data_IF_070815492696
#
_entry.id   IF_070815492696
#
_cell.length_a   1.000
_cell.length_b   1.000
_cell.length_c   1.000
_cell.angle_alpha   90.00
_cell.angle_beta   90.00
_cell.angle_gamma   90.00
#
_symmetry.space_group_name_H-M   'P 1'
#
loop_
_entity.id
_entity.type
_entity.pdbx_description
1 polymer ?
#
# COMPACT_ATOMS: atom_id res chain seq x y z
N UNK A 1 27.22 -11.14 7.06
CA UNK A 1 27.55 -10.95 7.67
C UNK A 1 25.83 -11.52 8.97
N UNK A 2 25.41 -12.21 9.46
CA UNK A 2 23.99 -12.14 10.12
C UNK A 2 24.33 -11.10 11.21
N UNK A 3 23.54 -10.39 11.22
CA UNK A 3 23.16 -9.02 12.07
C UNK A 3 22.27 -9.50 12.98
N UNK A 4 21.82 -10.35 13.88
CA UNK A 4 20.81 -11.01 14.81
C UNK A 4 19.74 -10.46 15.66
N UNK A 5 20.38 -9.41 15.89
CA UNK A 5 19.37 -8.27 16.05
C UNK A 5 18.41 -7.47 15.52
N UNK A 6 19.34 -7.15 14.53
CA UNK A 6 18.81 -6.29 13.04
C UNK A 6 17.86 -6.88 12.55
N UNK A 7 17.98 -8.57 12.08
CA UNK A 7 17.16 -9.45 11.98
C UNK A 7 15.87 -9.10 12.62
N UNK A 8 15.92 -9.46 13.88
CA UNK A 8 15.18 -8.99 14.86
C UNK A 8 13.69 -8.02 14.99
N UNK A 9 14.71 -6.63 14.90
CA UNK A 9 14.09 -5.07 15.08
C UNK A 9 13.74 -4.81 13.25
N UNK A 10 13.80 -5.83 12.27
CA UNK A 10 13.65 -5.98 11.09
C UNK A 10 12.28 -6.27 11.44
N UNK A 11 12.42 -7.72 11.68
CA UNK A 11 10.63 -8.87 11.80
C UNK A 11 9.90 -7.47 12.45
N UNK A 12 10.06 -7.39 12.93
CA UNK A 12 9.08 -6.74 14.42
C UNK A 12 8.94 -5.29 13.82
N UNK A 13 9.62 -4.70 13.06
CA UNK A 13 9.14 -3.21 11.77
C UNK A 13 8.15 -3.75 10.94
N UNK A 14 8.77 -4.96 10.47
CA UNK A 14 7.94 -4.96 8.77
C UNK A 14 6.86 -5.32 9.32
N UNK A 15 6.46 -6.46 10.11
CA UNK A 15 5.07 -6.73 10.94
C UNK A 15 4.04 -5.44 11.67
N UNK A 16 4.84 -4.16 12.11
CA UNK A 16 4.10 -3.45 12.93
C UNK A 16 3.57 -2.63 11.40
N UNK A 17 4.60 -1.92 10.73
CA UNK A 17 4.10 -1.28 9.77
C UNK A 17 3.48 -1.75 8.75
N UNK A 18 3.81 -3.53 8.78
CA UNK A 18 2.79 -4.30 7.43
C UNK A 18 0.99 -4.26 7.99
N UNK A 19 0.47 -4.34 9.38
CA UNK A 19 -0.24 -3.57 10.18
C UNK A 19 -1.06 -2.65 10.12
N UNK A 20 0.00 -1.52 10.08
CA UNK A 20 -0.54 -0.20 9.50
C UNK A 20 -0.96 -0.31 7.92
N UNK A 21 -0.03 -0.40 6.89
CA UNK A 21 -0.02 -0.44 5.68
C UNK A 21 -1.33 -1.17 5.20
N UNK A 22 -1.31 -2.20 5.09
CA UNK A 22 -2.26 -3.45 5.19
C UNK A 22 -4.08 -3.44 5.48
N UNK A 23 -3.52 -3.00 7.45
CA UNK A 23 -4.89 -2.04 7.99
C UNK A 23 -5.66 -1.19 7.63
N UNK A 24 -4.67 0.07 7.16
CA UNK A 24 -5.17 0.94 6.29
C UNK A 24 -6.07 0.65 4.88
N UNK A 25 -5.74 -0.38 3.75
CA UNK A 25 -5.93 -0.57 2.80
C UNK A 25 -7.24 -1.48 2.99
N UNK A 26 -7.64 -2.32 3.88
CA UNK A 26 -8.69 -2.92 4.53
C UNK A 26 -9.83 -2.63 5.33
N UNK A 27 -9.24 -1.26 5.81
CA UNK A 27 -10.67 -0.25 6.57
C UNK A 27 -10.82 0.98 5.84
N UNK A 28 -10.05 1.19 4.68
CA UNK A 28 -10.19 1.94 3.98
C UNK A 28 -11.55 1.41 3.01
N UNK A 29 -11.17 -0.17 2.48
CA UNK A 29 -11.86 -0.80 1.57
C UNK A 29 -13.29 -0.89 2.50
N UNK A 30 -13.32 -1.06 3.35
CA UNK A 30 -14.80 -1.46 4.32
C UNK A 30 -15.44 -0.29 4.29
N UNK A 31 -14.74 0.38 5.12
CA UNK A 31 -15.77 2.12 5.55
C UNK A 31 -16.24 2.61 4.03
N UNK A 32 -15.62 2.43 2.97
CA UNK A 32 -15.90 3.38 1.57
C UNK A 32 -16.13 1.94 0.34
N UNK A 33 -16.87 1.36 -0.13
CA UNK A 33 -17.04 0.15 -0.64
C UNK A 33 -17.21 0.50 -2.12
N UNK A 34 -17.81 1.71 -2.21
CA UNK A 34 -18.45 1.65 -3.31
C UNK A 34 -17.72 3.70 -3.79
N UNK A 35 -17.88 3.77 -4.94
CA UNK A 35 -17.29 5.27 -5.62
C UNK A 35 -18.31 5.96 -5.09
N UNK A 36 -17.88 7.31 -4.57
CA UNK A 36 -18.58 8.58 -4.54
C UNK A 36 -18.33 9.42 -5.67
N UNK A 37 -18.55 10.04 -6.68
CA UNK A 37 -18.15 11.28 -7.18
C UNK A 37 -18.10 12.31 -6.14
N UNK A 38 -16.82 13.14 -6.76
CA UNK A 38 -17.06 14.67 -5.42
C UNK A 38 -18.16 15.60 -6.14
N UNK A 39 -18.49 15.68 -5.29
CA UNK A 39 -20.57 16.68 -5.48
C UNK A 39 -19.62 18.16 -5.73
N UNK A 40 -19.79 17.96 -7.09
CA UNK A 40 -19.79 18.82 -8.20
C UNK A 40 -21.61 19.66 -8.17
N UNK A 41 -21.31 20.68 -7.92
CA UNK A 41 -23.08 22.02 -8.48
C UNK A 41 -23.44 22.10 -7.57
N UNK A 42 -23.36 21.56 -6.32
CA UNK A 42 -25.03 21.62 -5.51
C UNK A 42 -24.73 22.85 -4.59
N UNK A 43 -23.39 23.49 -4.03
CA UNK A 43 -23.31 24.37 -3.00
C UNK A 43 -21.67 24.19 -2.66
N UNK A 44 -20.63 25.63 -2.31
CA UNK A 44 -19.55 25.75 -2.36
C UNK A 44 -18.99 24.82 -0.77
N UNK A 45 -20.39 25.31 -0.12
CA UNK A 45 -20.18 24.71 1.68
C UNK A 45 -19.84 22.73 1.45
N UNK A 46 -21.27 22.59 0.70
CA UNK A 46 -20.79 21.14 0.63
C UNK A 46 -19.93 20.14 -0.32
N UNK A 47 -19.35 21.47 -1.22
CA UNK A 47 -17.80 20.44 -1.63
C UNK A 47 -17.04 20.84 -0.39
N UNK A 48 -16.48 21.79 0.11
CA UNK A 48 -15.66 21.86 1.09
C UNK A 48 -15.78 20.57 2.48
N UNK A 49 -17.11 20.36 3.03
CA UNK A 49 -17.68 19.55 3.17
C UNK A 49 -17.25 17.67 2.83
N UNK A 50 -17.24 17.88 1.88
CA UNK A 50 -16.80 16.62 0.86
C UNK A 50 -15.05 16.35 1.35
N UNK A 51 -14.25 17.30 1.10
CA UNK A 51 -13.13 17.68 0.61
C UNK A 51 -12.72 17.64 2.33
N UNK A 52 -13.05 18.17 3.25
CA UNK A 52 -13.41 17.84 4.44
C UNK A 52 -12.61 16.46 5.11
N UNK A 53 -14.15 15.78 4.53
CA UNK A 53 -14.32 14.31 4.87
C UNK A 53 -12.88 13.58 4.37
N UNK A 54 -12.61 13.75 3.37
CA UNK A 54 -11.49 12.81 2.31
C UNK A 54 -9.90 13.70 3.36
N UNK A 55 -9.90 14.61 3.73
CA UNK A 55 -8.86 14.92 3.93
C UNK A 55 -8.62 14.23 5.96
N UNK A 56 -9.07 14.18 6.01
CA UNK A 56 -9.49 13.80 7.60
C UNK A 56 -9.04 11.55 7.30
N UNK A 57 -9.24 11.41 6.34
CA UNK A 57 -8.92 10.22 6.29
C UNK A 57 -7.70 9.98 5.72
N UNK A 58 -7.08 10.66 5.32
CA UNK A 58 -6.03 10.87 4.33
C UNK A 58 -4.72 10.96 5.80
N UNK A 59 -3.80 9.84 6.35
CA UNK A 59 -3.21 9.94 7.02
C UNK A 59 -1.91 9.12 6.15
N UNK A 60 -0.87 10.56 6.61
CA UNK A 60 0.37 10.17 6.11
C UNK A 60 1.20 9.07 6.54
N UNK A 61 1.07 8.66 7.80
CA UNK A 61 1.50 7.69 8.51
C UNK A 61 1.50 6.48 7.83
N UNK A 62 0.28 5.72 6.79
CA UNK A 62 0.03 4.62 6.42
C UNK A 62 0.95 4.73 4.98
N UNK A 63 1.56 5.98 4.62
CA UNK A 63 2.35 5.99 3.64
C UNK A 63 3.46 5.38 3.86
N UNK A 64 4.27 6.29 4.55
CA UNK A 64 5.64 6.25 5.31
C UNK A 64 5.50 4.67 5.71
N UNK A 65 4.63 3.86 6.17
CA UNK A 65 4.84 2.55 6.65
C UNK A 65 4.72 2.02 5.69
N UNK A 66 4.11 1.91 4.31
CA UNK A 66 4.65 1.26 3.22
C UNK A 66 6.17 1.56 2.81
N UNK A 67 7.18 2.13 3.22
CA UNK A 67 8.21 2.59 2.41
C UNK A 67 9.14 1.07 4.19
N UNK A 68 8.53 1.30 5.07
CA UNK A 68 9.24 0.85 6.26
C UNK A 68 8.89 -0.84 6.00
N UNK A 69 8.20 -1.32 5.30
CA UNK A 69 7.21 -2.87 5.45
C UNK A 69 8.27 -3.18 4.26
N UNK A 70 8.34 -2.66 3.14
CA UNK A 70 9.25 -2.73 1.95
C UNK A 70 10.73 -2.78 2.07
N UNK A 71 11.42 -2.10 2.64
CA UNK A 71 12.86 -1.68 3.32
C UNK A 71 12.72 -2.73 4.45
N UNK A 72 12.56 -3.23 5.24
CA UNK A 72 12.74 -3.90 5.99
C UNK A 72 12.93 -5.60 5.43
N UNK A 73 11.11 -6.05 4.70
CA UNK A 73 11.39 -6.86 3.56
C UNK A 73 12.35 -7.28 2.95
N UNK A 74 13.37 -5.84 2.57
CA UNK A 74 14.27 -6.48 1.39
C UNK A 74 15.95 -6.81 2.03
N UNK A 75 15.37 -6.06 3.48
CA UNK A 75 16.82 -6.22 4.30
C UNK A 75 16.82 -7.45 4.79
N UNK A 76 15.48 -8.39 5.12
CA UNK A 76 15.85 -9.95 5.27
C UNK A 76 15.72 -10.46 4.36
N UNK A 77 15.81 -10.44 3.50
CA UNK A 77 15.80 -11.36 2.50
C UNK A 77 17.49 -11.20 2.13
N UNK A 78 18.33 -9.90 1.80
CA UNK A 78 19.31 -9.65 1.74
C UNK A 78 20.20 -9.69 2.81
N UNK A 79 19.93 -9.81 4.33
CA UNK A 79 20.55 -10.68 5.26
C UNK A 79 20.77 -11.92 4.90
N UNK A 80 19.94 -12.68 4.30
CA UNK A 80 20.03 -14.36 4.45
C UNK A 80 20.39 -14.78 3.26
N UNK A 81 20.69 -13.43 2.32
CA UNK A 81 21.83 -14.13 0.74
C UNK A 81 20.29 -14.73 -0.10
N UNK A 82 18.99 -14.33 0.08
CA UNK A 82 18.02 -14.59 -0.58
C UNK A 82 17.55 -13.49 -1.75
N UNK A 83 17.90 -12.54 -1.61
CA UNK A 83 17.59 -11.34 -2.33
C UNK A 83 17.78 -11.76 -3.80
N UNK A 84 18.92 -12.66 -4.37
CA UNK A 84 18.69 -12.39 -5.78
C UNK A 84 17.97 -13.42 -6.10
N UNK A 85 17.70 -14.61 -5.73
CA UNK A 85 16.58 -15.78 -5.64
C UNK A 85 15.70 -15.31 -5.93
N UNK A 86 15.43 -14.62 -4.48
CA UNK A 86 13.80 -14.20 -4.54
C UNK A 86 13.33 -13.60 -5.85
N UNK A 87 14.08 -12.72 -6.17
CA UNK A 87 13.72 -11.35 -6.77
C UNK A 87 13.52 -12.04 -8.35
N UNK A 88 14.65 -13.04 -8.17
CA UNK A 88 14.81 -13.64 -10.13
C UNK A 88 13.31 -15.02 -10.07
N UNK A 89 12.69 -14.74 -8.83
CA UNK A 89 11.63 -16.39 -8.66
C UNK A 89 12.45 -17.66 -9.16
N UNK A 90 13.44 -17.56 -8.66
CA UNK A 90 14.14 -19.11 -8.98
C UNK A 90 13.91 -19.85 -7.35
N UNK A 91 13.79 -20.67 -7.92
CA UNK A 91 13.88 -22.20 -6.97
C UNK A 91 12.30 -22.14 -5.69
N UNK A 92 12.24 -22.74 -4.88
CA UNK A 92 11.51 -22.27 -3.25
C UNK A 92 11.54 -20.84 -3.13
N UNK A 93 12.35 -20.30 -3.34
CA UNK A 93 11.88 -18.77 -2.68
C UNK A 93 11.50 -17.83 -4.07
N UNK A 94 11.04 -18.83 -5.25
CA UNK A 94 9.89 -18.09 -5.99
C UNK A 94 8.95 -17.60 -5.38
N UNK A 95 8.35 -18.60 -4.40
CA UNK A 95 6.70 -18.06 -3.75
C UNK A 95 6.85 -16.29 -2.80
N UNK A 96 7.92 -16.62 -2.03
CA UNK A 96 8.44 -14.99 -1.17
C UNK A 96 8.68 -14.05 -2.04
N UNK A 97 9.70 -14.40 -3.69
CA UNK A 97 9.98 -13.69 -4.24
C UNK A 97 8.55 -12.77 -4.81
N UNK A 98 7.82 -13.48 -5.32
CA UNK A 98 6.25 -12.56 -6.02
C UNK A 98 5.63 -12.05 -5.27
N UNK A 99 5.46 -12.61 -3.27
CA UNK A 99 5.18 -11.29 -2.30
C UNK A 99 5.77 -10.05 -2.43
N UNK A 100 7.00 -10.53 -2.58
CA UNK A 100 8.04 -9.11 -2.42
C UNK A 100 7.62 -8.74 -3.90
N UNK A 101 7.69 -8.80 -4.72
CA UNK A 101 7.02 -7.84 -6.15
C UNK A 101 5.86 -7.36 -6.15
N UNK A 102 4.89 -8.46 -5.39
CA UNK A 102 3.69 -7.57 -4.94
C UNK A 102 3.67 -6.37 -4.83
N UNK A 103 4.15 -7.08 -3.27
CA UNK A 103 4.42 -5.68 -2.40
C UNK A 103 5.32 -4.36 -3.07
N UNK A 104 5.81 -4.18 -3.92
CA UNK A 104 7.09 -3.25 -4.46
C UNK A 104 5.94 -2.90 -5.40
N UNK A 105 5.01 -3.53 -6.30
CA UNK A 105 4.02 -3.18 -7.51
C UNK A 105 3.00 -2.10 -6.31
N UNK A 106 2.40 -2.57 -5.50
CA UNK A 106 1.82 -2.06 -4.43
C UNK A 106 2.34 -0.57 -3.66
N UNK A 107 3.81 -0.31 -3.76
CA UNK A 107 4.30 0.23 -2.93
C UNK A 107 4.42 1.53 -4.46
N UNK A 108 4.51 1.28 -5.13
CA UNK A 108 4.80 1.96 -6.68
C UNK A 108 3.42 2.62 -7.22
N UNK A 109 2.11 1.75 -6.72
CA UNK A 109 1.13 2.59 -6.93
C UNK A 109 0.65 3.21 -6.31
N UNK A 110 1.08 3.29 -4.41
CA UNK A 110 0.67 4.13 -3.77
C UNK A 110 1.47 5.36 -3.86
N UNK A 111 2.73 5.35 -4.45
CA UNK A 111 3.50 6.87 -4.54
C UNK A 111 3.69 7.04 -5.44
N UNK A 112 3.59 6.65 -6.43
CA UNK A 112 3.51 6.98 -8.21
C UNK A 112 2.13 7.56 -8.56
N UNK A 113 0.77 6.74 -8.39
CA UNK A 113 -0.37 7.05 -8.74
C UNK A 113 -0.79 7.65 -7.80
N UNK A 114 -1.31 6.88 -6.11
CA UNK A 114 -2.29 7.23 -5.65
C UNK A 114 -2.29 8.54 -4.76
N UNK A 115 -0.79 8.54 -4.45
CA UNK A 115 -0.28 10.10 -4.07
C UNK A 115 -0.60 11.46 -4.68
N UNK A 116 0.32 11.22 -5.85
CA UNK A 116 0.25 12.44 -7.11
C UNK A 116 -1.14 12.97 -7.44
N UNK A 117 -2.49 12.08 -7.41
CA UNK A 117 -3.64 12.08 -7.23
C UNK A 117 -4.32 12.59 -6.53
N UNK A 118 -4.46 12.25 -5.19
CA UNK A 118 -4.33 12.80 -4.34
C UNK A 118 -4.06 14.14 -3.54
N UNK A 119 -3.10 14.55 -4.28
CA UNK A 119 -2.55 15.68 -3.67
C UNK A 119 -3.55 17.02 -4.28
N UNK A 120 -3.67 16.89 -5.89
CA UNK A 120 -4.66 17.24 -6.81
C UNK A 120 -6.16 17.02 -6.26
N UNK A 121 -6.50 16.33 -5.52
CA UNK A 121 -8.07 16.23 -4.93
C UNK A 121 -8.04 16.51 -3.65
N UNK A 122 -7.00 16.93 -3.21
CA UNK A 122 -7.07 17.57 -1.74
C UNK A 122 -6.81 18.78 -1.97
N UNK A 123 -6.14 19.04 -2.56
CA UNK A 123 -5.76 20.60 -2.75
C UNK A 123 -4.74 21.24 -2.27
N UNK A 124 -3.82 20.55 -2.38
CA UNK A 124 -2.51 20.07 -1.97
C UNK A 124 -1.67 20.81 -3.21
N UNK A 125 -1.88 20.64 -4.14
CA UNK A 125 -1.66 21.10 -5.88
C UNK A 125 -2.67 21.42 -6.31
N UNK A 126 -2.66 23.06 -6.96
CA UNK A 126 -3.63 23.57 -8.01
C UNK A 126 -4.08 22.75 -9.05
N UNK A 127 -5.60 22.07 -8.94
CA UNK A 127 -6.06 21.30 -10.29
C UNK A 127 -7.63 21.76 -10.37
N UNK A 128 -8.07 21.73 -11.63
CA UNK A 128 -9.25 22.36 -12.00
C UNK A 128 -10.30 21.44 -11.59
N UNK A 129 -11.36 22.02 -11.28
CA UNK A 129 -12.53 20.89 -10.80
C UNK A 129 -12.64 19.42 -11.65
N UNK A 130 -12.88 19.37 -12.74
CA UNK A 130 -12.82 18.77 -13.63
C UNK A 130 -11.65 17.85 -13.36
N UNK A 131 -10.37 18.08 -13.15
CA UNK A 131 -9.26 17.27 -12.68
C UNK A 131 -9.09 16.87 -11.45
N UNK A 132 -9.88 17.45 -10.72
CA UNK A 132 -10.13 17.18 -9.31
C UNK A 132 -11.49 15.91 -9.59
N UNK A 133 -11.97 15.89 -10.23
CA UNK A 133 -12.85 14.62 -10.10
C UNK A 133 -12.56 13.61 -10.88
N UNK A 134 -11.75 13.40 -12.01
CA UNK A 134 -10.77 12.52 -12.70
C UNK A 134 -9.85 12.19 -11.47
N UNK A 135 -9.22 12.76 -10.50
CA UNK A 135 -8.41 12.21 -9.78
C UNK A 135 -8.57 11.58 -8.73
N UNK A 136 -9.91 11.89 -8.47
CA UNK A 136 -10.73 10.94 -7.09
C UNK A 136 -11.24 10.01 -7.67
N UNK A 137 -11.52 9.43 -8.85
CA UNK A 137 -11.84 8.18 -9.62
C UNK A 137 -10.24 7.45 -9.35
N UNK A 138 -9.23 8.29 -10.11
CA UNK A 138 -8.46 7.45 -9.98
C UNK A 138 -7.47 7.11 -8.35
N UNK A 139 -7.66 7.71 -7.36
CA UNK A 139 -7.62 7.43 -5.99
C UNK A 139 -8.06 6.56 -5.85
N UNK A 140 -9.69 6.45 -6.44
CA UNK A 140 -10.71 5.15 -5.40
C UNK A 140 -9.98 3.94 -5.80
N UNK A 141 -9.65 3.69 -7.29
CA UNK A 141 -9.48 2.74 -7.87
C UNK A 141 -7.80 1.99 -7.67
N UNK A 142 -7.47 2.87 -7.50
CA UNK A 142 -5.40 2.65 -7.06
C UNK A 142 -5.90 2.38 -5.44
N UNK A 143 -6.25 2.83 -4.53
CA UNK A 143 -6.65 1.71 -3.33
C UNK A 143 -7.45 0.74 -3.19
N UNK A 144 -7.74 0.58 -3.67
CA UNK A 144 -8.88 -1.00 -4.32
C UNK A 144 -8.18 -1.95 -5.15
N UNK A 145 -7.04 -1.56 -5.80
CA UNK A 145 -5.80 -2.24 -6.42
C UNK A 145 -5.34 -2.03 -5.25
N UNK A 146 -4.28 -1.88 -4.48
CA UNK A 146 -3.72 -1.87 -3.37
C UNK A 146 -4.22 -3.07 -2.72
N UNK A 147 -5.79 -3.01 -2.06
CA UNK A 147 -6.41 -3.77 -1.41
C UNK A 147 -6.53 -5.11 -1.95
N UNK A 148 -6.68 -5.24 -2.94
CA UNK A 148 -6.88 -6.81 -3.63
C UNK A 148 -5.29 -7.37 -3.74
N UNK A 149 -4.58 -6.42 -4.21
CA UNK A 149 -3.15 -7.16 -4.46
C UNK A 149 -2.55 -7.55 -3.24
N UNK A 150 -3.23 -6.67 -1.99
CA UNK A 150 -2.85 -7.39 -0.69
C UNK A 150 -2.81 -8.83 0.29
N UNK A 151 -3.80 -9.53 -0.73
CA UNK A 151 -4.29 -10.67 -0.67
C UNK A 151 -3.34 -11.72 -0.68
N UNK A 152 -2.92 -11.88 -1.91
CA UNK A 152 -2.09 -12.09 -2.74
C UNK A 152 -0.89 -12.39 -2.15
N UNK A 153 -0.49 -11.27 -1.85
CA UNK A 153 0.65 -10.67 -1.05
C UNK A 153 0.92 -11.74 0.41
N UNK A 154 -0.54 -11.33 1.04
CA UNK A 154 -0.41 -11.97 2.63
C UNK A 154 -0.15 -13.72 2.04
N UNK A 155 -0.73 -14.21 1.31
CA UNK A 155 -0.93 -15.28 0.81
C UNK A 155 0.94 -16.02 0.69
N UNK A 156 1.37 -15.05 -0.26
CA UNK A 156 3.01 -15.47 -0.32
C UNK A 156 3.56 -15.69 0.65
N UNK A 157 3.54 -14.49 1.13
CA UNK A 157 4.55 -14.05 2.48
C UNK A 157 4.12 -15.61 3.79
N UNK A 158 3.09 -15.49 3.53
CA UNK A 158 2.51 -16.89 4.69
C UNK A 158 2.93 -18.13 4.21
N UNK A 159 3.08 -18.66 2.60
CA UNK A 159 3.22 -20.04 2.25
C UNK A 159 4.48 -19.88 2.13
N UNK A 160 5.59 -18.61 1.70
CA UNK A 160 6.84 -18.55 1.57
C UNK A 160 7.80 -18.85 3.51
N UNK A 161 6.94 -19.19 4.52
CA UNK A 161 7.46 -18.85 6.16
C UNK A 161 7.05 -20.67 6.80
N UNK A 162 5.62 -20.92 6.25
CA UNK A 162 5.53 -22.30 6.86
C UNK A 162 4.75 -23.73 5.68
N UNK A 163 5.62 -23.20 4.09
CA UNK A 163 5.56 -23.59 3.20
C UNK A 163 4.07 -24.25 2.64
N UNK A 164 3.74 -23.96 1.28
CA UNK A 164 2.50 -24.39 0.76
C UNK A 164 1.55 -25.75 1.41
N UNK A 165 2.06 -26.45 2.25
CA UNK A 165 1.45 -27.97 2.71
C UNK A 165 -0.06 -27.46 3.48
N UNK A 166 0.04 -25.82 4.33
CA UNK A 166 -0.85 -25.54 4.61
C UNK A 166 -2.36 -24.54 4.07
N UNK A 167 -2.08 -24.56 2.61
CA UNK A 167 -2.84 -23.59 1.88
C UNK A 167 -3.03 -24.22 0.06
#
# INVERSE_FOLDING_TARGET
>A
MQLPLLDVLARYAHLLFALVWVGHNYANFIQNPRFVPLQNGIDVATLNRDLEARMKREHGIFRYASLVVWASGMFMLWQRGWLPDALLLEGPLAVIGLGAWIGTLMLLNLWLVLWPHQKKLLGFVPATLEERVRCSRITFLSSRSNTILSFPLLLSMAAGSHGLHLF
#
